data_IF_764485076423
#
_entry.id   IF_764485076423
#
_cell.length_a   1.000
_cell.length_b   1.000
_cell.length_c   1.000
_cell.angle_alpha   90.00
_cell.angle_beta   90.00
_cell.angle_gamma   90.00
#
_symmetry.space_group_name_H-M   'P 1'
#
loop_
_entity.id
_entity.type
_entity.pdbx_description
1 polymer ?
#
# COMPACT_ATOMS: atom_id res chain seq x y z
N UNK A 1 -12.46 -4.28 -30.15
CA UNK A 1 -12.03 -2.76 -29.46
C UNK A 1 -10.59 -2.91 -28.54
N UNK A 2 -9.68 -2.34 -29.63
CA UNK A 2 -8.09 -2.93 -29.68
C UNK A 2 -7.42 -2.88 -27.94
N UNK A 3 -6.66 -3.89 -27.81
CA UNK A 3 -6.00 -4.00 -26.17
C UNK A 3 -5.20 -2.52 -26.04
N UNK A 4 -4.81 -2.12 -27.35
CA UNK A 4 -4.15 -0.56 -26.76
C UNK A 4 -4.61 0.38 -26.12
N UNK A 5 -6.45 0.42 -26.34
CA UNK A 5 -6.86 1.05 -25.90
C UNK A 5 -7.47 0.95 -24.36
N UNK A 6 -7.49 -0.10 -23.94
CA UNK A 6 -7.28 -0.79 -22.69
C UNK A 6 -6.24 -0.28 -21.59
N UNK A 7 -5.22 -0.95 -22.54
CA UNK A 7 -4.00 -0.63 -21.60
C UNK A 7 -3.62 1.04 -21.34
N UNK A 8 -4.22 2.51 -22.11
CA UNK A 8 -3.94 3.60 -21.86
C UNK A 8 -5.12 4.20 -21.08
N UNK A 9 -6.07 3.55 -20.68
CA UNK A 9 -6.93 3.81 -19.69
C UNK A 9 -6.93 3.24 -18.09
N UNK A 10 -6.17 2.05 -18.31
CA UNK A 10 -5.80 1.63 -17.21
C UNK A 10 -4.41 2.20 -16.37
N UNK A 11 -3.55 2.89 -17.48
CA UNK A 11 -2.80 3.61 -16.57
C UNK A 11 -3.09 4.87 -16.31
N UNK A 12 -3.96 5.39 -16.87
CA UNK A 12 -4.73 6.78 -16.43
C UNK A 12 -5.39 6.86 -15.17
N UNK A 13 -6.40 5.23 -15.16
CA UNK A 13 -6.74 5.05 -13.76
C UNK A 13 -6.09 4.59 -12.46
N UNK A 14 -4.73 3.83 -13.30
CA UNK A 14 -4.33 2.88 -12.26
C UNK A 14 -2.43 3.72 -12.74
N UNK A 15 -2.35 5.22 -12.46
CA UNK A 15 -1.30 5.06 -12.60
C UNK A 15 -0.07 4.52 -11.25
N UNK A 16 -0.15 4.02 -10.34
CA UNK A 16 -0.02 3.02 -9.47
C UNK A 16 0.98 2.10 -9.83
N UNK A 17 0.19 1.08 -10.60
CA UNK A 17 0.33 -0.30 -11.96
C UNK A 17 1.28 0.34 -13.28
N UNK A 18 1.82 1.35 -13.10
CA UNK A 18 2.67 1.96 -14.70
C UNK A 18 3.67 1.03 -14.75
N UNK A 19 4.79 0.40 -13.20
CA UNK A 19 5.55 -0.81 -13.26
C UNK A 19 5.13 -1.94 -13.87
N UNK A 20 3.78 -2.50 -14.08
CA UNK A 20 3.10 -3.77 -13.88
C UNK A 20 2.92 -3.55 -15.88
N UNK A 21 2.82 -4.84 -16.27
CA UNK A 21 1.87 -5.16 -17.57
C UNK A 21 0.62 -5.81 -17.37
N UNK A 22 -0.28 -4.97 -17.30
CA UNK A 22 -1.89 -5.44 -17.18
C UNK A 22 -2.11 -6.40 -18.22
N UNK A 23 -2.35 -7.35 -17.48
CA UNK A 23 -2.82 -8.77 -18.43
C UNK A 23 -4.39 -8.67 -19.17
N UNK A 24 -4.97 -8.48 -17.63
CA UNK A 24 -6.63 -8.70 -17.87
C UNK A 24 -7.19 -7.72 -17.05
N UNK A 25 -8.21 -6.96 -17.37
CA UNK A 25 -9.47 -6.32 -16.11
C UNK A 25 -10.89 -6.99 -15.97
N UNK A 26 -11.02 -7.67 -14.88
CA UNK A 26 -12.48 -8.02 -15.07
C UNK A 26 -13.34 -7.36 -14.46
N UNK A 27 -14.59 -7.04 -14.86
CA UNK A 27 -15.32 -6.06 -14.33
C UNK A 27 -16.36 -6.95 -13.54
N UNK A 28 -16.23 -6.76 -12.27
CA UNK A 28 -17.28 -7.30 -11.56
C UNK A 28 -18.45 -6.71 -11.04
N UNK A 29 -19.63 -7.16 -10.62
CA UNK A 29 -21.09 -6.20 -10.12
C UNK A 29 -19.96 -5.87 -8.77
N UNK A 30 -19.64 -6.31 -7.86
CA UNK A 30 -19.16 -6.02 -6.16
C UNK A 30 -17.71 -5.65 -6.33
N UNK A 31 -16.94 -5.63 -7.55
CA UNK A 31 -15.68 -5.58 -7.01
C UNK A 31 -14.83 -5.83 -8.99
N UNK A 32 -14.10 -4.97 -9.08
CA UNK A 32 -12.98 -5.00 -10.22
C UNK A 32 -12.02 -6.12 -10.24
N UNK A 33 -11.22 -6.33 -10.67
CA UNK A 33 -10.52 -7.39 -10.54
C UNK A 33 -9.19 -6.82 -11.63
N UNK A 34 -7.60 -6.44 -11.19
CA UNK A 34 -6.95 -6.19 -12.08
C UNK A 34 -5.89 -7.36 -12.20
N UNK A 35 -5.69 -8.26 -13.30
CA UNK A 35 -4.32 -9.15 -13.25
C UNK A 35 -3.51 -8.51 -13.68
N UNK A 36 -2.36 -8.04 -13.03
CA UNK A 36 -1.36 -7.63 -13.89
C UNK A 36 0.29 -8.93 -13.90
N UNK A 37 0.90 -8.26 -14.62
CA UNK A 37 2.74 -9.53 -13.78
C UNK A 37 3.36 -8.14 -14.25
N UNK A 38 4.76 -8.95 -13.74
CA UNK A 38 6.13 -8.01 -13.46
C UNK A 38 6.45 -8.25 -15.08
N UNK A 39 7.08 -6.71 -15.85
CA UNK A 39 7.68 -6.78 -17.00
C UNK A 39 8.84 -8.00 -16.84
N UNK A 40 9.48 -8.08 -18.15
CA UNK A 40 10.92 -8.75 -18.40
C UNK A 40 12.09 -8.09 -18.25
N UNK A 41 12.01 -6.98 -17.36
CA UNK A 41 13.49 -6.28 -17.41
C UNK A 41 14.40 -6.45 -16.11
N UNK A 42 15.48 -6.57 -16.85
CA UNK A 42 16.03 -6.98 -15.52
C UNK A 42 15.70 -6.84 -14.50
N UNK A 43 15.90 -6.95 -13.43
CA UNK A 43 16.01 -6.73 -11.50
C UNK A 43 17.26 -6.86 -11.35
N UNK A 44 17.53 -5.93 -10.27
CA UNK A 44 18.61 -5.20 -8.88
C UNK A 44 18.91 -6.43 -8.08
N UNK A 45 19.61 -7.12 -7.64
CA UNK A 45 20.01 -7.46 -6.90
C UNK A 45 19.60 -6.98 -5.63
N UNK A 46 19.10 -7.53 -4.22
CA UNK A 46 19.12 -6.22 -3.20
C UNK A 46 20.48 -6.73 -2.35
N UNK A 47 21.41 -7.16 -2.69
CA UNK A 47 22.53 -7.03 -2.58
C UNK A 47 23.61 -6.28 -3.38
N UNK A 48 24.74 -6.23 -3.01
CA UNK A 48 25.72 -5.15 -3.28
C UNK A 48 25.94 -5.21 -5.07
N UNK A 49 25.33 -6.50 -5.84
CA UNK A 49 26.14 -7.32 -6.91
C UNK A 49 25.54 -7.15 -8.24
N UNK A 50 25.08 -6.45 -8.30
CA UNK A 50 24.49 -5.94 -9.67
C UNK A 50 23.58 -6.61 -10.17
N UNK A 51 22.54 -6.04 -11.14
CA UNK A 51 21.56 -6.67 -11.77
C UNK A 51 21.36 -8.12 -12.32
N UNK A 52 20.05 -9.16 -12.35
CA UNK A 52 20.03 -10.55 -11.96
C UNK A 52 19.41 -10.66 -13.44
N UNK A 53 20.09 -12.22 -13.85
CA UNK A 53 19.64 -12.75 -15.26
C UNK A 53 18.17 -13.61 -15.08
N UNK A 54 18.00 -14.62 -14.02
CA UNK A 54 16.82 -15.45 -13.91
C UNK A 54 17.57 -17.31 -13.55
N UNK A 55 16.45 -17.39 -12.46
CA UNK A 55 15.16 -18.55 -12.89
C UNK A 55 13.76 -17.31 -12.35
N UNK A 56 13.22 -17.54 -12.99
CA UNK A 56 11.86 -16.75 -12.76
C UNK A 56 11.03 -17.92 -12.39
N UNK A 57 10.53 -18.05 -11.66
CA UNK A 57 9.19 -18.61 -11.25
C UNK A 57 7.87 -17.91 -10.41
N UNK A 58 6.89 -17.89 -10.85
CA UNK A 58 5.90 -17.22 -10.88
C UNK A 58 5.17 -17.21 -9.55
N UNK A 59 5.20 -16.17 -8.95
CA UNK A 59 3.83 -15.90 -7.49
C UNK A 59 3.12 -15.05 -7.54
N UNK A 60 1.68 -15.17 -6.74
CA UNK A 60 0.65 -14.27 -6.86
C UNK A 60 1.02 -13.21 -5.82
N UNK A 61 0.57 -12.05 -5.83
CA UNK A 61 0.61 -11.48 -4.52
C UNK A 61 -1.03 -10.20 -5.10
N UNK A 62 -1.50 -10.14 -4.10
CA UNK A 62 -2.56 -9.38 -4.58
C UNK A 62 -2.63 -8.10 -3.14
N UNK A 63 -3.08 -6.88 -3.68
CA UNK A 63 -3.18 -5.76 -2.78
C UNK A 63 -4.51 -4.88 -3.27
N UNK A 64 -4.83 -3.85 -2.68
CA UNK A 64 -5.80 -3.39 -2.68
C UNK A 64 -5.51 -2.09 -3.36
N UNK A 65 -6.39 -1.71 -4.47
CA UNK A 65 -6.16 -0.26 -5.23
C UNK A 65 -7.76 0.61 -4.80
N UNK A 66 -7.11 1.53 -5.76
CA UNK A 66 -7.88 2.36 -5.52
C UNK A 66 -9.61 2.55 -5.91
N UNK A 67 -10.63 2.34 -5.87
CA UNK A 67 -11.80 2.46 -5.63
C UNK A 67 -12.08 3.02 -7.63
N UNK A 68 -12.79 2.41 -7.92
CA UNK A 68 -13.15 2.83 -9.31
C UNK A 68 -14.76 2.45 -9.42
N UNK A 69 -15.71 4.12 -9.74
CA UNK A 69 -17.05 3.95 -9.70
C UNK A 69 -17.84 3.57 -8.41
N UNK A 70 -16.89 3.43 -7.38
CA UNK A 70 -17.52 3.32 -5.67
C UNK A 70 -17.42 1.76 -5.73
N UNK A 71 -16.88 0.46 -6.56
CA UNK A 71 -16.59 -0.44 -6.44
C UNK A 71 -14.88 -0.69 -6.04
N UNK A 72 -14.74 -1.70 -4.94
CA UNK A 72 -13.25 -1.65 -4.74
C UNK A 72 -12.65 -2.39 -5.95
N UNK A 73 -11.29 -1.73 -6.29
CA UNK A 73 -10.28 -2.91 -6.90
C UNK A 73 -9.32 -3.33 -6.04
N UNK A 74 -9.49 -4.94 -6.65
CA UNK A 74 -8.27 -5.94 -6.18
C UNK A 74 -7.31 -6.01 -7.27
N UNK A 75 -5.73 -5.96 -6.95
CA UNK A 75 -4.70 -5.97 -8.09
C UNK A 75 -3.88 -7.03 -7.75
N UNK A 76 -4.33 -8.56 -8.71
CA UNK A 76 -3.72 -9.75 -8.40
C UNK A 76 -2.44 -9.81 -9.28
N UNK A 77 -1.41 -9.75 -8.90
CA UNK A 77 0.27 -9.75 -9.61
C UNK A 77 0.56 -10.87 -9.74
N UNK A 78 0.86 -11.12 -11.21
CA UNK A 78 2.57 -12.26 -10.95
C UNK A 78 3.57 -11.67 -11.06
N UNK A 79 4.50 -12.34 -10.07
CA UNK A 79 5.73 -11.14 -9.76
C UNK A 79 6.83 -12.94 -10.47
N UNK A 80 8.09 -12.45 -10.84
CA UNK A 80 8.88 -13.13 -10.69
C UNK A 80 9.58 -13.44 -9.44
N UNK A 81 9.76 -14.44 -9.21
CA UNK A 81 10.91 -15.27 -8.39
C UNK A 81 12.38 -15.16 -8.64
N UNK A 82 13.44 -14.50 -8.53
CA UNK A 82 14.60 -14.08 -9.10
C UNK A 82 15.78 -14.81 -7.83
N UNK A 83 16.89 -15.40 -8.59
CA UNK A 83 17.91 -15.67 -8.05
C UNK A 83 19.21 -15.12 -8.63
N UNK A 84 20.28 -14.70 -7.75
CA UNK A 84 21.47 -14.11 -7.82
C UNK A 84 22.35 -14.78 -8.44
N UNK A 85 22.87 -14.60 -9.69
CA UNK A 85 24.32 -15.85 -10.44
C UNK A 85 25.44 -15.64 -9.46
N UNK A 86 25.70 -14.82 -8.89
CA UNK A 86 26.91 -14.35 -8.40
C UNK A 86 27.16 -15.55 -7.26
N UNK A 87 28.21 -15.97 -7.37
CA UNK A 87 29.18 -16.79 -6.30
C UNK A 87 28.94 -16.10 -5.19
N UNK A 88 28.57 -16.52 -4.29
CA UNK A 88 28.77 -15.67 -2.57
C UNK A 88 27.11 -15.07 -2.18
N UNK A 89 25.96 -14.95 -3.48
CA UNK A 89 24.93 -14.13 -3.29
C UNK A 89 24.12 -15.31 -2.88
N UNK A 90 23.55 -16.43 -2.63
CA UNK A 90 22.66 -17.32 -2.15
C UNK A 90 21.19 -16.97 -2.62
N UNK A 91 20.75 -16.09 -2.41
CA UNK A 91 19.66 -15.13 -1.72
C UNK A 91 18.77 -15.70 -3.01
N UNK A 92 17.82 -15.79 -2.76
CA UNK A 92 16.26 -16.43 -3.00
C UNK A 92 15.74 -14.99 -3.77
N UNK A 93 15.28 -14.08 -4.14
CA UNK A 93 14.29 -12.73 -3.63
C UNK A 93 12.92 -13.31 -4.89
N UNK A 94 11.90 -12.45 -4.47
CA UNK A 94 10.89 -12.24 -4.83
C UNK A 94 11.20 -10.34 -5.47
N UNK A 95 10.78 -10.15 -7.04
CA UNK A 95 11.06 -9.50 -7.46
C UNK A 95 10.56 -8.17 -6.90
N UNK A 96 11.36 -6.76 -6.59
CA UNK A 96 10.58 -5.81 -6.07
C UNK A 96 10.15 -4.61 -7.19
N UNK A 97 8.85 -4.69 -6.80
CA UNK A 97 8.53 -3.64 -7.41
C UNK A 97 8.23 -2.01 -6.89
N UNK A 98 9.12 -0.80 -7.06
CA UNK A 98 8.87 0.36 -5.89
C UNK A 98 7.35 0.67 -5.92
N UNK A 99 6.91 1.11 -5.22
CA UNK A 99 5.55 1.85 -5.33
C UNK A 99 4.45 1.00 -5.56
N UNK A 100 4.66 -0.37 -5.78
CA UNK A 100 3.21 -1.49 -6.05
C UNK A 100 3.52 -2.71 -4.68
N UNK A 101 4.82 -3.23 -5.32
CA UNK A 101 5.40 -4.44 -4.21
C UNK A 101 6.60 -4.34 -3.66
N UNK A 102 6.59 -3.71 -2.68
CA UNK A 102 7.95 -4.22 -1.31
C UNK A 102 7.43 -5.09 -0.63
N UNK A 103 8.94 -5.62 0.19
CA UNK A 103 9.44 -6.34 0.67
C UNK A 103 8.57 -5.97 2.16
N UNK A 104 7.84 -7.74 2.22
CA UNK A 104 6.54 -7.61 3.41
C UNK A 104 5.59 -7.20 3.55
N UNK A 105 5.12 -6.31 1.87
CA UNK A 105 3.86 -5.85 1.64
C UNK A 105 3.21 -6.73 1.50
N UNK A 106 1.85 -7.30 1.85
CA UNK A 106 0.78 -7.55 2.00
C UNK A 106 -0.17 -7.11 0.78
N UNK A 107 0.08 -5.91 0.96
CA UNK A 107 -0.86 -4.87 0.53
C UNK A 107 -0.69 -3.62 -0.18
N UNK A 108 -1.08 -3.14 -1.70
CA UNK A 108 -0.23 -2.23 -2.18
C UNK A 108 -0.45 -1.01 -1.18
N UNK A 109 -0.02 -0.75 -0.16
CA UNK A 109 0.24 0.33 0.69
C UNK A 109 1.41 1.56 0.84
N UNK A 110 0.93 2.24 -0.25
CA UNK A 110 1.12 3.63 0.10
C UNK A 110 0.01 4.54 0.24
N UNK A 111 -0.16 5.15 1.33
CA UNK A 111 -1.61 5.53 1.40
C UNK A 111 -1.66 6.51 0.32
N UNK A 112 -2.32 6.74 -0.40
CA UNK A 112 -2.95 7.92 -1.31
C UNK A 112 -2.83 9.15 -0.54
N UNK A 113 -2.46 10.24 -1.56
CA UNK A 113 -3.03 11.50 -0.90
C UNK A 113 -4.12 11.85 -0.07
N UNK A 114 -5.52 11.61 -0.87
CA UNK A 114 -6.47 11.42 0.02
C UNK A 114 -7.00 10.56 0.50
N UNK A 115 -6.20 9.17 1.06
CA UNK A 115 -6.10 8.80 2.14
C UNK A 115 -5.79 9.34 3.69
N UNK A 116 -4.46 9.75 2.58
CA UNK A 116 -3.55 10.73 4.18
C UNK A 116 -4.46 11.64 4.29
N UNK A 117 -4.74 12.42 3.49
CA UNK A 117 -5.52 14.04 4.06
C UNK A 117 -7.13 13.47 5.16
N UNK A 118 -7.59 12.15 4.45
CA UNK A 118 -9.05 12.12 5.11
C UNK A 118 -8.42 11.44 6.55
N UNK A 119 -7.47 10.84 6.55
CA UNK A 119 -6.91 9.87 8.07
C UNK A 119 -6.30 10.99 8.47
N UNK A 120 -5.60 12.20 8.33
CA UNK A 120 -5.55 13.93 8.88
C UNK A 120 -6.41 14.35 9.93
N UNK A 121 -7.07 14.74 8.55
CA UNK A 121 -7.96 15.41 9.32
C UNK A 121 -9.35 14.82 10.36
N UNK A 122 -9.53 13.65 10.46
CA UNK A 122 -10.71 12.62 10.59
C UNK A 122 -10.21 11.68 11.96
N UNK A 123 -8.81 11.10 12.09
CA UNK A 123 -7.97 10.17 12.43
C UNK A 123 -8.63 8.38 12.52
N UNK A 124 -8.00 7.67 12.97
CA UNK A 124 -8.66 6.35 13.66
C UNK A 124 -10.11 5.76 12.99
N UNK A 125 -10.91 5.67 13.79
CA UNK A 125 -12.21 4.83 13.28
C UNK A 125 -13.05 5.66 12.12
N UNK A 126 -13.12 7.20 12.65
CA UNK A 126 -13.82 8.13 12.09
C UNK A 126 -13.03 8.20 10.53
N UNK A 127 -11.96 8.44 10.19
CA UNK A 127 -11.42 7.80 8.96
C UNK A 127 -11.40 7.00 8.47
N UNK A 128 -11.28 5.50 8.99
CA UNK A 128 -11.52 4.42 8.37
C UNK A 128 -13.13 4.29 7.78
N UNK A 129 -14.17 5.02 8.67
CA UNK A 129 -15.74 5.00 8.39
C UNK A 129 -15.55 5.59 7.14
N UNK A 130 -15.46 7.07 6.73
CA UNK A 130 -15.32 7.73 5.73
C UNK A 130 -14.41 7.19 4.65
N UNK A 131 -13.72 6.35 4.46
CA UNK A 131 -12.79 5.83 3.92
C UNK A 131 -13.53 4.50 3.21
N UNK A 132 -14.33 3.46 4.00
CA UNK A 132 -15.25 2.51 3.99
C UNK A 132 -16.46 3.20 2.93
N UNK A 133 -17.06 4.42 3.36
CA UNK A 133 -17.91 4.90 2.54
C UNK A 133 -17.57 5.11 0.97
N UNK A 134 -16.34 5.46 0.92
CA UNK A 134 -15.66 6.01 -0.22
C UNK A 134 -15.34 4.09 -1.40
N UNK A 135 -15.15 3.51 -0.36
CA UNK A 135 -14.93 1.74 -1.12
C UNK A 135 -13.49 2.01 -1.04
N UNK A 136 -12.83 2.48 -0.14
CA UNK A 136 -11.62 2.30 0.34
C UNK A 136 -11.63 1.72 1.59
N UNK A 137 -11.20 0.02 1.53
CA UNK A 137 -10.87 -0.50 2.67
C UNK A 137 -9.77 0.03 3.52
N UNK A 138 -9.98 0.39 4.54
CA UNK A 138 -9.00 0.98 5.62
C UNK A 138 -8.97 0.52 6.85
N UNK A 139 -8.36 -0.06 7.50
CA UNK A 139 -8.46 -0.74 8.55
C UNK A 139 -8.08 0.23 9.77
N UNK A 140 -8.87 0.44 11.08
CA UNK A 140 -8.29 1.55 12.19
C UNK A 140 -6.68 1.29 12.53
N UNK A 141 -5.91 0.17 12.58
CA UNK A 141 -5.24 0.25 12.04
C UNK A 141 -3.86 1.05 10.92
N UNK A 142 -4.46 0.56 9.97
CA UNK A 142 -4.28 0.87 9.00
C UNK A 142 -4.01 2.47 8.71
N UNK A 143 -5.39 3.05 9.28
CA UNK A 143 -5.46 4.44 9.39
C UNK A 143 -4.66 4.90 10.28
N UNK A 144 -3.98 4.60 11.22
CA UNK A 144 -3.34 4.52 12.75
C UNK A 144 -1.66 4.85 12.01
N UNK A 145 -1.25 3.99 10.98
CA UNK A 145 0.49 3.73 10.14
C UNK A 145 0.02 4.43 9.16
N UNK A 146 -0.96 4.64 8.57
CA UNK A 146 -0.99 6.20 8.07
C UNK A 146 -1.06 7.56 7.76
N UNK A 147 -1.29 7.74 9.21
CA UNK A 147 -1.53 8.84 10.15
C UNK A 147 0.42 9.14 10.28
N UNK A 148 0.45 8.16 11.10
CA UNK A 148 1.73 8.46 12.04
C UNK A 148 3.42 8.53 10.68
N UNK A 149 2.73 7.93 9.15
CA UNK A 149 3.68 8.26 8.03
C UNK A 149 3.56 9.14 7.51
N UNK A 150 2.56 10.28 7.91
CA UNK A 150 2.42 11.17 6.96
C UNK A 150 3.57 12.50 7.55
N UNK A 151 4.10 13.37 6.76
CA UNK A 151 4.96 14.62 6.92
C UNK A 151 4.37 15.00 8.25
N UNK A 152 4.97 16.08 8.93
CA UNK A 152 4.43 17.06 9.52
C UNK A 152 4.41 18.15 8.29
N UNK A 153 3.82 19.20 9.23
CA UNK A 153 3.75 20.41 8.12
C UNK A 153 5.12 20.80 8.07
N UNK A 154 5.49 21.89 7.18
CA UNK A 154 6.79 22.42 7.51
C UNK A 154 6.17 23.30 8.67
N UNK A 155 7.75 23.72 9.20
CA UNK A 155 7.44 24.99 10.36
C UNK A 155 7.00 26.34 9.89
N UNK A 156 5.89 26.64 9.54
CA UNK A 156 5.57 27.95 9.02
C UNK A 156 5.75 29.15 10.10
N UNK A 157 6.97 29.43 9.96
CA UNK A 157 7.04 30.88 11.42
C UNK A 157 8.39 30.91 11.96
N UNK A 158 8.41 31.72 12.39
CA UNK A 158 9.68 32.03 13.16
C UNK A 158 8.99 31.60 14.52
N UNK A 159 10.11 30.50 15.41
CA UNK A 159 10.40 29.83 16.59
C UNK A 159 9.47 30.88 17.34
N UNK A 160 8.25 30.92 18.43
CA UNK A 160 7.94 32.07 19.10
C UNK A 160 8.66 32.19 20.15
N UNK A 161 8.76 33.42 20.35
CA UNK A 161 9.60 34.24 21.99
C UNK A 161 8.99 33.45 23.02
N UNK A 162 7.28 33.25 23.05
CA UNK A 162 6.66 32.73 24.49
C UNK A 162 6.14 31.38 24.02
N UNK A 163 6.21 30.10 24.78
CA UNK A 163 5.35 29.43 24.50
C UNK A 163 4.42 29.32 25.93
N UNK A 164 3.07 29.06 25.59
CA UNK A 164 2.21 28.67 26.05
C UNK A 164 2.29 27.43 26.40
N UNK A 165 2.09 26.70 27.54
CA UNK A 165 1.75 25.17 27.96
C UNK A 165 0.58 25.59 28.11
N UNK A 166 -0.23 24.48 27.60
CA UNK A 166 -2.03 23.69 27.76
C UNK A 166 -1.69 22.75 28.30
N UNK A 167 -2.44 22.22 29.77
CA UNK A 167 -2.63 21.04 29.80
C UNK A 167 -3.56 20.30 29.27
N UNK A 168 -4.26 18.90 29.08
CA UNK A 168 -5.55 18.31 28.39
C UNK A 168 -5.53 16.79 29.35
N UNK A 169 -6.33 16.51 29.96
CA UNK A 169 -6.39 15.06 30.03
C UNK A 169 -7.14 14.09 29.21
N UNK A 170 -6.42 12.86 28.53
CA UNK A 170 -7.48 12.34 27.64
C UNK A 170 -7.74 11.26 28.38
N UNK A 171 -8.09 10.80 28.47
CA UNK A 171 -8.55 9.64 28.63
C UNK A 171 -8.17 8.26 27.96
N UNK A 172 -7.11 7.35 28.90
CA UNK A 172 -6.65 6.43 28.37
C UNK A 172 -7.78 5.23 28.74
N UNK A 173 -7.35 4.30 27.74
CA UNK A 173 -7.72 2.88 27.97
C UNK A 173 -7.78 2.58 29.55
N UNK A 174 -9.32 2.04 29.82
CA UNK A 174 -9.37 1.54 31.39
C UNK A 174 -8.92 -0.03 30.88
N UNK A 175 -7.92 -0.71 31.58
CA UNK A 175 -7.95 -2.57 31.83
C UNK A 175 -9.20 -2.57 32.75
N UNK A 176 -10.28 -2.65 32.60
CA UNK A 176 -10.95 -3.03 34.06
C UNK A 176 -10.41 -4.22 34.67
N UNK A 177 -10.55 -3.95 35.89
CA UNK A 177 -9.97 -4.85 36.78
C UNK A 177 -9.97 -6.50 36.55
N UNK A 178 -9.14 -7.37 36.10
CA UNK A 178 -9.15 -8.84 36.31
C UNK A 178 -10.13 -9.07 37.54
N UNK A 179 -11.69 -9.39 37.25
CA UNK A 179 -12.52 -10.08 38.76
C UNK A 179 -11.99 -11.65 38.52
N UNK A 180 -11.23 -11.17 39.58
CA UNK A 180 -11.10 -12.56 40.18
C UNK A 180 -11.78 -13.84 40.27
N UNK A 181 -11.65 -14.72 39.16
CA UNK A 181 -12.42 -16.11 39.53
C UNK A 181 -12.45 -16.70 40.67
N UNK A 182 -12.48 -16.03 42.09
CA UNK A 182 -12.60 -17.44 43.31
C UNK A 182 -13.22 -18.29 42.92
N UNK A 183 -12.87 -19.69 43.44
CA UNK A 183 -13.56 -20.93 42.80
C UNK A 183 -14.77 -21.04 44.29
#
# INVERSE_FOLDING_TARGET
>A
MSVRQVSVAVSVVFSRLSPLVVDDVIDGSERTLVRARTSDVPAACPGPWGEVRTCARVAPAAGDGSAIDGRPVTVWVRVRRLVCPTLNCHTTFREQVPGVLERYQRRTTHPTVQERSVVRELAGQAGARVLSALSIQLSRHSALVCLLRTPAPPAVGSVPTVLSVDDFALRRRHRPPQRGTTC
#
